data_IF_250679158581
#
_entry.id   IF_250679158581
#
_cell.length_a   1.000
_cell.length_b   1.000
_cell.length_c   1.000
_cell.angle_alpha   90.00
_cell.angle_beta   90.00
_cell.angle_gamma   90.00
#
_symmetry.space_group_name_H-M   'P 1'
#
loop_
_entity.id
_entity.type
_entity.pdbx_description
1 polymer ?
#
# COMPACT_ATOMS: atom_id res chain seq x y z
N UNK A 1 9.81 -18.28 21.48
CA UNK A 1 9.18 -17.42 20.96
C UNK A 1 8.86 -17.42 19.58
N UNK A 2 7.80 -16.75 19.12
CA UNK A 2 6.67 -17.19 17.91
C UNK A 2 7.10 -15.65 17.30
N UNK A 3 6.67 -15.40 15.73
CA UNK A 3 6.84 -14.67 15.50
C UNK A 3 6.56 -14.81 13.63
N UNK A 4 6.62 -13.85 12.74
CA UNK A 4 5.99 -14.32 11.43
C UNK A 4 6.46 -13.03 10.24
N UNK A 5 6.40 -13.46 9.00
CA UNK A 5 6.89 -12.35 8.09
C UNK A 5 5.70 -12.87 6.69
N UNK A 6 5.76 -11.78 6.19
CA UNK A 6 4.84 -11.35 4.83
C UNK A 6 5.69 -12.09 3.50
N UNK A 7 7.24 -11.48 3.56
CA UNK A 7 8.35 -11.21 2.51
C UNK A 7 9.27 -12.55 3.16
N UNK A 8 9.08 -13.86 3.36
CA UNK A 8 9.85 -14.58 3.52
C UNK A 8 11.44 -14.35 4.47
N UNK A 9 11.03 -13.39 5.42
CA UNK A 9 11.91 -13.37 6.86
C UNK A 9 12.26 -11.57 6.57
N UNK A 10 12.33 -10.82 5.70
CA UNK A 10 13.07 -9.92 5.51
C UNK A 10 12.50 -8.99 6.75
N UNK A 11 11.74 -8.80 6.81
CA UNK A 11 10.38 -8.29 8.16
C UNK A 11 9.83 -9.02 9.08
N UNK A 12 10.10 -8.97 10.10
CA UNK A 12 9.41 -10.17 10.87
C UNK A 12 8.67 -9.39 12.38
N UNK A 13 7.32 -10.15 12.23
CA UNK A 13 6.81 -9.36 13.59
C UNK A 13 6.65 -10.79 14.60
N UNK A 14 6.80 -10.05 16.16
CA UNK A 14 6.55 -11.07 17.04
C UNK A 14 5.03 -11.55 17.27
N UNK A 15 4.49 -12.27 17.27
CA UNK A 15 3.17 -12.78 18.15
C UNK A 15 3.66 -12.89 19.36
N UNK A 16 2.62 -11.67 20.22
CA UNK A 16 2.85 -11.32 21.66
C UNK A 16 1.39 -11.47 22.57
N UNK A 17 0.20 -11.34 22.04
CA UNK A 17 -1.05 -12.11 22.51
C UNK A 17 -1.89 -12.36 21.93
N UNK A 18 -3.83 -12.66 21.83
CA UNK A 18 -4.49 -12.91 21.02
C UNK A 18 -4.37 -12.10 19.76
N UNK A 19 -3.74 -12.46 18.75
CA UNK A 19 -3.46 -12.30 17.16
C UNK A 19 -4.69 -11.32 16.34
N UNK A 20 -4.40 -10.24 16.20
CA UNK A 20 -4.47 -9.18 15.03
C UNK A 20 -2.73 -8.85 14.21
N UNK A 21 -2.85 -9.56 13.41
CA UNK A 21 -1.72 -8.84 12.22
C UNK A 21 -1.20 -7.69 12.25
N UNK A 22 0.25 -7.17 12.04
CA UNK A 22 0.31 -6.38 12.02
C UNK A 22 -0.38 -4.99 10.69
N UNK A 23 -1.21 -4.11 11.59
CA UNK A 23 -2.32 -3.39 9.95
C UNK A 23 -1.78 -3.24 9.51
N UNK A 24 -0.63 -1.93 9.60
CA UNK A 24 -0.02 -1.24 8.59
C UNK A 24 0.72 -2.53 7.62
N UNK A 25 1.41 -3.18 7.86
CA UNK A 25 1.72 -4.71 7.31
C UNK A 25 0.85 -4.69 5.99
N UNK A 26 -0.07 -5.50 6.78
CA UNK A 26 -1.43 -6.06 6.35
C UNK A 26 -1.99 -5.36 5.10
N UNK A 27 -1.87 -4.00 5.84
CA UNK A 27 -2.62 -3.32 4.67
C UNK A 27 -2.04 -2.62 3.65
N UNK A 28 -0.51 -2.83 3.42
CA UNK A 28 0.36 -2.60 2.11
C UNK A 28 0.50 -3.23 1.17
N UNK A 29 0.38 -5.04 1.66
CA UNK A 29 0.12 -5.60 0.58
C UNK A 29 -0.60 -5.70 -0.07
N UNK A 30 -0.25 -5.77 -1.41
CA UNK A 30 -1.52 -5.94 -3.04
C UNK A 30 -2.47 -7.21 -2.41
N UNK A 31 -3.78 -6.84 -2.75
CA UNK A 31 -4.67 -7.94 -3.22
C UNK A 31 -4.17 -9.03 -4.21
N UNK A 32 -4.78 -10.41 -3.66
CA UNK A 32 -4.17 -11.81 -4.30
C UNK A 32 -3.79 -12.74 -3.38
N UNK A 33 -2.56 -13.62 -3.37
CA UNK A 33 -2.02 -14.82 -2.78
C UNK A 33 -1.02 -14.12 -1.81
N UNK A 34 -1.35 -14.18 -0.80
CA UNK A 34 -0.31 -13.94 0.53
C UNK A 34 0.29 -14.78 1.45
N UNK A 35 1.71 -15.37 1.25
CA UNK A 35 1.98 -16.23 1.62
C UNK A 35 3.02 -15.25 2.90
N UNK A 36 2.50 -16.50 4.05
CA UNK A 36 2.65 -16.04 5.46
C UNK A 36 3.89 -16.93 6.15
N UNK A 37 4.88 -17.29 6.67
CA UNK A 37 5.62 -17.75 7.43
C UNK A 37 5.59 -17.39 9.08
N UNK A 38 5.44 -18.69 9.55
CA UNK A 38 5.22 -18.76 10.74
C UNK A 38 6.69 -19.29 11.04
N UNK A 39 7.37 -18.73 12.52
CA UNK A 39 8.40 -19.33 12.91
C UNK A 39 8.48 -19.52 14.52
N UNK A 40 8.92 -20.13 15.09
CA UNK A 40 9.28 -20.48 16.44
C UNK A 40 10.99 -21.14 16.84
N UNK A 41 11.32 -20.50 17.84
CA UNK A 41 12.41 -20.45 18.66
C UNK A 41 12.33 -21.19 19.98
N UNK A 42 12.45 -22.02 20.52
CA UNK A 42 12.92 -22.73 21.71
C UNK A 42 14.09 -21.92 22.47
N UNK A 43 13.56 -22.30 23.97
CA UNK A 43 14.64 -21.99 25.07
C UNK A 43 16.38 -22.29 24.81
N UNK A 44 16.39 -23.42 23.92
CA UNK A 44 17.65 -24.03 23.54
C UNK A 44 18.13 -24.17 22.49
N UNK A 45 17.46 -23.07 21.36
CA UNK A 45 17.74 -22.21 20.62
C UNK A 45 17.71 -23.23 19.40
N UNK A 46 16.55 -24.04 19.41
CA UNK A 46 16.09 -24.93 17.96
C UNK A 46 15.24 -23.87 17.24
N UNK A 47 15.09 -23.87 15.83
CA UNK A 47 14.20 -22.73 15.59
C UNK A 47 13.27 -24.17 14.31
N UNK A 48 12.46 -23.75 14.04
CA UNK A 48 11.56 -24.48 13.20
C UNK A 48 10.43 -23.13 12.55
N UNK A 49 9.93 -23.65 11.58
CA UNK A 49 8.93 -22.46 10.25
C UNK A 49 8.37 -23.52 9.74
N UNK A 50 6.75 -22.74 9.55
CA UNK A 50 5.93 -23.27 8.72
C UNK A 50 4.89 -22.37 7.81
N UNK A 51 4.21 -22.29 6.60
CA UNK A 51 3.97 -21.19 5.77
C UNK A 51 2.59 -21.56 5.14
N UNK A 52 1.81 -20.58 5.33
CA UNK A 52 0.38 -20.78 5.17
C UNK A 52 0.16 -19.68 3.94
N UNK A 53 -0.39 -20.15 2.73
CA UNK A 53 -1.08 -19.17 1.73
C UNK A 53 -2.21 -18.55 1.78
N UNK A 54 -3.09 -17.43 1.86
CA UNK A 54 -3.66 -16.78 1.86
C UNK A 54 -4.66 -16.07 0.89
N UNK A 55 -5.42 -15.58 0.88
CA UNK A 55 -5.96 -14.91 -0.88
C UNK A 55 -6.82 -13.74 -0.11
N UNK A 56 -5.85 -12.90 -0.04
CA UNK A 56 -6.24 -11.47 0.25
C UNK A 56 -7.16 -10.87 -0.70
N UNK A 57 -8.81 -11.36 -0.08
CA UNK A 57 -9.29 -9.99 -1.41
C UNK A 57 -9.00 -8.26 -0.93
N UNK A 58 -8.72 -7.50 -2.00
CA UNK A 58 -9.57 -6.14 -1.99
C UNK A 58 -10.89 -5.85 -2.27
N UNK A 59 -11.44 -5.06 -2.08
CA UNK A 59 -13.11 -4.67 -2.70
C UNK A 59 -12.18 -4.45 -3.63
N UNK A 60 -13.03 -4.65 -5.28
CA UNK A 60 -12.49 -4.21 -6.11
C UNK A 60 -13.39 -2.86 -6.18
N UNK A 61 -12.64 -2.09 -6.69
CA UNK A 61 -12.69 -0.11 -6.83
C UNK A 61 -11.28 -0.06 -6.76
N UNK A 62 -11.32 1.28 -7.66
CA UNK A 62 -10.06 2.43 -7.36
C UNK A 62 -10.10 2.45 -5.97
N UNK A 63 -8.45 1.98 -5.55
CA UNK A 63 -7.91 1.92 -4.13
C UNK A 63 -8.10 3.97 -3.78
N UNK A 64 -8.78 4.75 -2.48
CA UNK A 64 -9.49 5.66 -2.12
C UNK A 64 -8.16 6.68 -2.19
N UNK A 65 -6.39 6.29 -1.62
CA UNK A 65 -5.44 6.83 -2.66
C UNK A 65 -4.99 7.50 -4.49
N UNK A 66 -5.86 6.33 -4.86
CA UNK A 66 -5.57 6.00 -5.87
C UNK A 66 -6.57 7.27 -6.86
N UNK A 67 -7.99 7.26 -6.62
CA UNK A 67 -8.95 8.38 -6.53
C UNK A 67 -9.06 9.39 -6.64
N UNK A 68 -7.58 9.30 -5.06
CA UNK A 68 -7.34 10.98 -4.82
C UNK A 68 -6.12 11.60 -5.57
N UNK A 69 -5.57 10.79 -5.89
CA UNK A 69 -3.94 10.89 -6.92
C UNK A 69 -5.12 11.58 -8.53
N UNK A 70 -5.97 10.63 -8.71
CA UNK A 70 -6.00 11.21 -10.28
C UNK A 70 -6.91 12.05 -10.37
N UNK A 71 -7.78 12.81 -8.77
CA UNK A 71 -8.81 13.84 -8.39
C UNK A 71 -7.54 15.01 -8.71
N UNK A 72 -6.67 14.70 -8.41
CA UNK A 72 -5.44 16.29 -8.19
C UNK A 72 -4.99 16.10 -9.12
N UNK A 73 -4.61 14.88 -9.95
CA UNK A 73 -3.37 15.32 -10.95
C UNK A 73 -4.56 15.87 -12.85
N UNK A 74 -5.80 15.74 -12.12
CA UNK A 74 -7.11 16.10 -13.50
C UNK A 74 -7.59 17.66 -13.10
N UNK A 75 -7.22 18.04 -11.42
CA UNK A 75 -7.28 19.81 -11.54
C UNK A 75 -6.26 20.59 -11.39
N UNK A 76 -4.80 19.85 -11.30
CA UNK A 76 -3.78 20.65 -11.49
C UNK A 76 -3.52 20.68 -13.43
N UNK A 77 -3.85 19.69 -14.28
CA UNK A 77 -4.07 19.64 -15.57
C UNK A 77 -4.71 20.90 -16.20
N UNK A 78 -6.29 20.85 -15.59
CA UNK A 78 -7.37 21.87 -15.82
C UNK A 78 -6.65 23.12 -15.74
N UNK A 79 -6.13 23.26 -14.25
CA UNK A 79 -6.09 24.79 -13.78
C UNK A 79 -4.70 25.34 -14.96
N UNK A 80 -3.67 24.00 -15.27
CA UNK A 80 -2.33 24.78 -16.15
C UNK A 80 -3.03 25.06 -17.51
N UNK A 81 -3.97 24.38 -18.18
CA UNK A 81 -4.48 24.61 -19.56
C UNK A 81 -5.36 26.01 -19.15
N UNK A 82 -6.06 26.48 -18.34
CA UNK A 82 -7.06 27.26 -17.90
C UNK A 82 -6.03 28.66 -18.24
N UNK A 83 -4.62 28.48 -17.24
CA UNK A 83 -4.30 29.24 -17.05
C UNK A 83 -3.01 30.00 -18.28
N UNK A 84 -2.43 28.52 -19.06
CA UNK A 84 -1.86 28.41 -20.32
C UNK A 84 -2.87 28.96 -21.32
N UNK A 85 -4.06 29.17 -21.72
CA UNK A 85 -4.87 29.55 -22.63
C UNK A 85 -5.00 31.37 -22.42
N UNK A 86 -5.28 31.25 -21.01
CA UNK A 86 -5.03 33.07 -20.66
C UNK A 86 -4.04 33.35 -20.71
N UNK A 87 -3.03 33.11 -20.35
CA UNK A 87 -1.56 34.02 -20.47
C UNK A 87 -1.33 33.72 -21.97
N UNK A 88 -1.52 33.11 -23.03
CA UNK A 88 -1.65 33.06 -25.00
C UNK A 88 -2.52 33.93 -25.21
N UNK A 89 -3.51 34.51 -24.25
CA UNK A 89 -4.84 34.96 -25.28
C UNK A 89 -4.06 36.52 -24.44
N UNK A 90 -3.78 36.68 -23.36
CA UNK A 90 -2.86 38.05 -23.10
C UNK A 90 -2.06 38.53 -23.91
N UNK A 91 -0.72 37.52 -24.06
CA UNK A 91 0.25 37.60 -25.03
C UNK A 91 -0.22 38.04 -26.25
N UNK A 92 -1.52 38.02 -27.00
CA UNK A 92 -2.45 38.09 -28.03
C UNK A 92 -2.76 39.13 -27.90
N UNK A 93 -3.15 40.31 -26.69
CA UNK A 93 -4.12 41.37 -27.04
C UNK A 93 -5.58 40.92 -27.13
N UNK A 94 -5.73 39.81 -27.29
CA UNK A 94 -7.31 39.20 -27.41
C UNK A 94 -8.09 39.66 -26.25
N UNK A 95 -7.57 39.54 -25.03
CA UNK A 95 -8.00 40.03 -23.12
C UNK A 95 -7.27 40.96 -23.17
N UNK A 96 -7.86 41.86 -21.97
CA UNK A 96 -6.83 42.93 -21.39
C UNK A 96 -6.68 42.01 -19.68
#
# INVERSE_FOLDING_TARGET
MIWYSFDGGLTTYAITNNIIFNQTAWSELSGGNVTITFYARDLAGNEASESVTVTKSVPSGLDPGVIITIVIVSIVGGVAVIAGVYVFMKKRGIIR
#
